data_IF_116188896755
#
_entry.id   IF_116188896755
#
_cell.length_a   1.000
_cell.length_b   1.000
_cell.length_c   1.000
_cell.angle_alpha   90.00
_cell.angle_beta   90.00
_cell.angle_gamma   90.00
#
_symmetry.space_group_name_H-M   'P 1'
#
loop_
_entity.id
_entity.type
_entity.pdbx_description
1 polymer ?
2 non-polymer ?
3 non-polymer ?
4 water ?
#
# COMPACT_ATOMS: atom_id res chain seq x y z
N UNK A 1 10.09 2.60 22.13
CA UNK A 1 9.37 1.29 22.21
C UNK A 1 9.31 0.65 20.83
N UNK A 2 8.58 -0.47 20.68
CA UNK A 2 8.53 -1.10 19.37
C UNK A 2 7.90 -0.12 18.36
N UNK A 3 7.67 -0.63 17.17
CA UNK A 3 6.79 0.05 16.20
C UNK A 3 5.46 -0.65 16.35
N UNK A 4 4.37 0.10 16.21
CA UNK A 4 3.04 -0.51 16.28
C UNK A 4 2.53 -0.80 14.87
N UNK A 5 1.91 -1.95 14.76
CA UNK A 5 1.43 -2.49 13.46
C UNK A 5 0.05 -3.09 13.61
N UNK A 6 -0.74 -2.99 12.56
CA UNK A 6 -2.08 -3.64 12.45
C UNK A 6 -2.15 -4.49 11.20
N UNK A 7 -2.73 -5.67 11.30
CA UNK A 7 -3.10 -6.50 10.14
C UNK A 7 -4.35 -5.94 9.47
N UNK A 8 -4.32 -5.88 8.15
CA UNK A 8 -5.44 -5.33 7.40
C UNK A 8 -5.45 -5.80 5.94
N UNK A 9 -6.57 -5.65 5.28
CA UNK A 9 -6.71 -5.73 3.81
C UNK A 9 -7.12 -4.37 3.27
N UNK A 10 -6.87 -4.17 1.99
CA UNK A 10 -7.30 -2.96 1.29
C UNK A 10 -8.18 -3.37 0.12
N UNK A 11 -9.20 -2.57 -0.17
CA UNK A 11 -9.96 -2.68 -1.44
C UNK A 11 -10.11 -1.30 -2.06
N UNK A 12 -10.04 -1.23 -3.38
CA UNK A 12 -10.15 0.04 -4.14
C UNK A 12 -11.64 0.46 -4.11
N UNK A 13 -11.90 1.68 -4.55
CA UNK A 13 -13.26 2.24 -4.38
C UNK A 13 -14.21 1.54 -5.35
N UNK A 14 -13.70 0.76 -6.29
CA UNK A 14 -14.61 -0.10 -7.09
C UNK A 14 -14.72 -1.47 -6.48
N UNK A 15 -14.24 -1.67 -5.25
CA UNK A 15 -14.32 -2.84 -4.40
C UNK A 15 -13.51 -3.98 -5.01
N UNK A 16 -12.44 -3.67 -5.72
CA UNK A 16 -11.45 -4.71 -6.14
C UNK A 16 -10.48 -4.99 -5.00
N UNK A 17 -10.22 -6.26 -4.75
CA UNK A 17 -9.29 -6.83 -3.80
C UNK A 17 -7.89 -6.90 -4.41
N UNK A 18 -6.89 -6.96 -3.53
CA UNK A 18 -5.45 -7.03 -3.87
C UNK A 18 -4.91 -8.42 -3.53
N UNK A 19 -4.19 -9.02 -4.47
CA UNK A 19 -3.65 -10.41 -4.39
C UNK A 19 -2.20 -10.41 -4.89
N UNK A 20 -1.41 -11.38 -4.45
CA UNK A 20 -0.15 -11.80 -5.13
C UNK A 20 -0.51 -12.79 -6.25
N UNK A 21 0.13 -12.69 -7.42
CA UNK A 21 -0.02 -13.68 -8.52
C UNK A 21 1.32 -13.98 -9.20
N UNK A 22 2.31 -13.08 -9.09
CA UNK A 22 3.66 -13.24 -9.66
C UNK A 22 4.74 -12.83 -8.65
N UNK A 23 5.98 -13.37 -8.77
CA UNK A 23 7.03 -13.16 -7.77
C UNK A 23 6.93 -11.87 -6.94
N UNK A 24 7.00 -10.70 -7.58
CA UNK A 24 6.96 -9.37 -6.92
C UNK A 24 5.76 -8.57 -7.45
N UNK A 25 4.65 -9.26 -7.71
CA UNK A 25 3.51 -8.77 -8.53
C UNK A 25 2.22 -8.81 -7.69
N UNK A 26 1.76 -7.62 -7.28
CA UNK A 26 0.48 -7.37 -6.57
C UNK A 26 -0.55 -6.88 -7.60
N UNK A 27 -1.74 -7.49 -7.63
CA UNK A 27 -2.77 -7.19 -8.67
C UNK A 27 -4.14 -6.99 -8.02
N UNK A 28 -5.04 -6.32 -8.74
CA UNK A 28 -6.37 -5.89 -8.27
C UNK A 28 -7.44 -6.57 -9.12
N UNK A 29 -8.37 -7.26 -8.48
CA UNK A 29 -9.48 -7.90 -9.20
C UNK A 29 -10.63 -8.01 -8.24
N UNK A 30 -11.78 -8.11 -8.90
CA UNK A 30 -13.04 -8.37 -8.22
C UNK A 30 -13.00 -9.78 -7.66
N UNK A 31 -13.27 -9.93 -6.38
CA UNK A 31 -13.14 -11.18 -5.62
C UNK A 31 -14.30 -11.26 -4.66
N UNK A 32 -14.87 -12.47 -4.50
CA UNK A 32 -15.90 -12.72 -3.52
C UNK A 32 -15.93 -14.23 -3.31
N UNK A 33 -16.30 -14.62 -2.10
CA UNK A 33 -16.48 -16.04 -1.72
C UNK A 33 -15.16 -16.72 -1.41
N UNK A 34 -15.03 -17.99 -1.80
CA UNK A 34 -13.88 -18.84 -1.39
C UNK A 34 -12.60 -18.08 -1.78
N UNK A 35 -12.56 -17.52 -2.99
CA UNK A 35 -11.34 -16.92 -3.58
C UNK A 35 -10.84 -15.74 -2.72
N UNK A 36 -11.59 -15.26 -1.71
CA UNK A 36 -11.17 -14.08 -0.90
C UNK A 36 -9.98 -14.44 0.00
N UNK A 37 -9.76 -15.72 0.28
CA UNK A 37 -8.52 -16.20 0.94
C UNK A 37 -7.31 -15.73 0.13
N UNK A 38 -7.42 -15.48 -1.18
CA UNK A 38 -6.25 -15.16 -2.03
C UNK A 38 -5.77 -13.72 -1.74
N UNK A 39 -6.59 -12.90 -1.12
CA UNK A 39 -6.21 -11.49 -0.95
C UNK A 39 -4.99 -11.36 -0.05
N UNK A 40 -4.24 -10.30 -0.28
CA UNK A 40 -3.02 -10.00 0.49
C UNK A 40 -3.44 -9.38 1.80
N UNK A 41 -2.85 -9.85 2.86
CA UNK A 41 -2.95 -9.24 4.19
C UNK A 41 -1.70 -8.41 4.42
N UNK A 42 -1.92 -7.15 4.72
CA UNK A 42 -0.84 -6.21 5.06
C UNK A 42 -0.60 -6.16 6.55
N UNK A 43 0.64 -5.90 6.92
CA UNK A 43 0.98 -5.37 8.24
C UNK A 43 1.25 -3.90 8.05
N UNK A 44 0.34 -3.03 8.50
CA UNK A 44 0.47 -1.57 8.35
C UNK A 44 1.17 -1.08 9.58
N UNK A 45 2.38 -0.59 9.45
CA UNK A 45 3.17 -0.05 10.58
C UNK A 45 2.96 1.48 10.65
N UNK A 46 2.89 2.02 11.87
CA UNK A 46 2.70 3.46 12.07
C UNK A 46 4.08 4.05 12.35
N UNK A 47 4.62 4.75 11.38
CA UNK A 47 6.07 5.07 11.35
C UNK A 47 6.36 6.54 11.62
N UNK A 48 7.64 6.85 11.77
CA UNK A 48 8.10 8.25 11.89
C UNK A 48 7.81 9.03 10.61
N UNK A 49 7.32 10.25 10.77
CA UNK A 49 7.17 11.17 9.64
C UNK A 49 6.25 12.33 10.01
N UNK A 50 6.18 13.34 9.16
CA UNK A 50 5.23 14.48 9.27
C UNK A 50 3.77 13.96 9.35
N UNK A 51 2.97 14.44 10.30
CA UNK A 51 1.64 13.89 10.62
C UNK A 51 0.66 15.05 10.86
N UNK A 52 -0.61 14.86 10.51
CA UNK A 52 -1.72 15.80 10.84
C UNK A 52 -2.98 14.99 11.12
N UNK A 53 -4.11 15.63 11.40
CA UNK A 53 -5.30 14.89 11.89
C UNK A 53 -5.63 13.78 10.91
N UNK A 54 -5.55 14.09 9.62
CA UNK A 54 -6.11 13.19 8.59
C UNK A 54 -5.02 12.60 7.67
N UNK A 55 -3.74 12.79 8.02
CA UNK A 55 -2.54 12.40 7.22
C UNK A 55 -1.52 11.69 8.14
N UNK A 56 -1.39 10.37 8.01
CA UNK A 56 -0.71 9.51 9.03
C UNK A 56 0.33 8.70 8.28
N UNK A 57 1.62 8.80 8.61
CA UNK A 57 2.65 8.09 7.84
C UNK A 57 2.65 6.62 8.23
N UNK A 58 2.63 5.74 7.21
CA UNK A 58 2.62 4.27 7.46
C UNK A 58 3.62 3.63 6.52
N UNK A 59 3.98 2.40 6.84
CA UNK A 59 4.59 1.46 5.91
C UNK A 59 3.62 0.32 5.70
N UNK A 60 3.69 -0.24 4.52
CA UNK A 60 2.84 -1.38 4.12
C UNK A 60 3.71 -2.59 3.84
N UNK A 61 3.86 -3.49 4.79
CA UNK A 61 4.51 -4.77 4.64
C UNK A 61 3.50 -5.86 4.38
N UNK A 62 3.89 -6.95 3.77
CA UNK A 62 3.04 -8.12 3.58
C UNK A 62 3.11 -8.93 4.87
N UNK A 63 1.97 -9.35 5.39
CA UNK A 63 1.93 -10.07 6.69
C UNK A 63 2.86 -11.29 6.67
N UNK A 64 3.76 -11.27 7.66
CA UNK A 64 4.76 -12.31 8.02
C UNK A 64 5.67 -12.56 6.81
N UNK A 65 5.92 -11.49 6.05
CA UNK A 65 6.92 -11.55 4.96
C UNK A 65 7.83 -10.35 5.11
N UNK A 66 9.07 -10.53 4.69
CA UNK A 66 10.04 -9.42 4.71
C UNK A 66 9.96 -8.70 3.38
N UNK A 67 8.75 -8.22 3.07
CA UNK A 67 8.45 -7.53 1.80
C UNK A 67 7.62 -6.30 2.12
N UNK A 68 7.99 -5.17 1.53
CA UNK A 68 7.35 -3.86 1.78
C UNK A 68 7.07 -3.25 0.43
N UNK A 69 5.93 -2.57 0.33
CA UNK A 69 5.74 -1.62 -0.78
C UNK A 69 6.74 -0.48 -0.66
N UNK A 70 7.24 -0.05 -1.82
CA UNK A 70 8.44 0.82 -1.94
C UNK A 70 8.31 1.73 -3.17
N UNK A 71 8.63 3.02 -3.03
CA UNK A 71 8.53 3.97 -4.15
C UNK A 71 9.96 4.33 -4.54
N UNK A 72 10.30 4.03 -5.77
CA UNK A 72 11.67 4.30 -6.27
C UNK A 72 11.53 4.84 -7.69
N UNK A 73 12.59 5.51 -8.14
CA UNK A 73 12.65 5.85 -9.56
C UNK A 73 13.04 4.60 -10.35
N UNK A 74 12.28 4.30 -11.39
CA UNK A 74 12.64 3.21 -12.32
C UNK A 74 12.54 3.79 -13.72
N UNK A 75 13.54 3.45 -14.55
CA UNK A 75 13.67 4.01 -15.92
C UNK A 75 13.17 5.46 -15.82
N UNK A 76 13.65 6.18 -14.81
CA UNK A 76 13.41 7.64 -14.59
C UNK A 76 11.98 8.01 -14.17
N UNK A 77 11.15 7.10 -13.65
CA UNK A 77 9.78 7.49 -13.21
C UNK A 77 9.56 7.01 -11.76
N UNK A 78 8.79 7.73 -10.90
CA UNK A 78 8.34 7.21 -9.60
C UNK A 78 7.52 5.95 -9.89
N UNK A 79 7.93 4.82 -9.32
CA UNK A 79 7.21 3.54 -9.48
C UNK A 79 7.02 2.87 -8.12
N UNK A 80 6.03 2.00 -8.07
CA UNK A 80 5.71 1.14 -6.90
C UNK A 80 6.41 -0.18 -7.12
N UNK A 81 7.15 -0.65 -6.14
CA UNK A 81 7.73 -1.99 -6.17
C UNK A 81 7.48 -2.68 -4.84
N UNK A 82 7.60 -3.99 -4.84
CA UNK A 82 7.74 -4.78 -3.61
C UNK A 82 9.22 -4.95 -3.39
N UNK A 83 9.71 -4.65 -2.22
CA UNK A 83 11.15 -4.70 -1.92
C UNK A 83 11.38 -5.61 -0.72
N UNK A 84 12.37 -6.51 -0.84
CA UNK A 84 12.84 -7.43 0.23
C UNK A 84 13.69 -6.66 1.25
N UNK A 85 13.57 -6.98 2.54
CA UNK A 85 14.40 -6.36 3.57
C UNK A 85 14.97 -7.45 4.47
N UNK A 86 15.90 -7.05 5.32
CA UNK A 86 16.48 -7.98 6.31
C UNK A 86 15.43 -8.23 7.38
N UNK A 87 14.93 -9.46 7.56
CA UNK A 87 13.83 -9.69 8.48
C UNK A 87 14.21 -9.47 9.94
N UNK A 88 15.50 -9.34 10.23
CA UNK A 88 15.97 -9.08 11.62
C UNK A 88 15.70 -7.61 11.98
N UNK A 89 15.56 -6.73 10.99
CA UNK A 89 15.65 -5.28 11.23
C UNK A 89 14.30 -4.57 10.98
N UNK A 90 13.29 -5.30 10.52
CA UNK A 90 11.98 -4.72 10.11
C UNK A 90 10.86 -5.47 10.83
N UNK A 91 9.71 -4.83 11.10
CA UNK A 91 9.54 -3.42 10.83
C UNK A 91 10.30 -2.61 11.88
N UNK A 92 10.46 -1.34 11.58
CA UNK A 92 11.04 -0.40 12.55
C UNK A 92 10.30 0.92 12.50
N UNK A 93 10.46 1.71 13.55
CA UNK A 93 9.71 2.99 13.64
C UNK A 93 10.24 3.95 12.57
N UNK A 94 11.55 4.07 12.41
CA UNK A 94 12.17 4.97 11.43
C UNK A 94 12.39 4.23 10.11
N UNK A 95 11.30 3.99 9.38
CA UNK A 95 11.41 3.35 8.05
C UNK A 95 12.01 4.36 7.08
N UNK A 96 12.82 3.89 6.14
CA UNK A 96 13.41 4.72 5.08
C UNK A 96 12.30 5.33 4.24
N UNK A 97 12.52 6.49 3.65
CA UNK A 97 11.42 7.28 3.06
C UNK A 97 10.74 6.56 1.90
N UNK A 98 11.45 5.75 1.11
CA UNK A 98 10.86 5.04 -0.04
C UNK A 98 9.73 4.11 0.47
N UNK A 99 9.71 3.74 1.75
CA UNK A 99 8.72 2.78 2.31
C UNK A 99 7.51 3.54 2.85
N UNK A 100 7.59 4.87 2.99
CA UNK A 100 6.58 5.62 3.75
C UNK A 100 5.50 6.14 2.79
N UNK A 101 4.25 5.91 3.21
CA UNK A 101 3.03 6.45 2.57
C UNK A 101 2.33 7.32 3.59
N UNK A 102 1.83 8.44 3.11
CA UNK A 102 0.89 9.24 3.91
C UNK A 102 -0.52 8.69 3.67
N UNK A 103 -1.07 8.09 4.70
CA UNK A 103 -2.44 7.56 4.68
C UNK A 103 -3.35 8.75 4.98
N UNK A 104 -4.12 9.13 4.01
CA UNK A 104 -4.96 10.37 4.01
C UNK A 104 -6.42 9.94 4.04
N UNK A 105 -7.20 10.47 4.96
CA UNK A 105 -8.63 10.12 5.10
C UNK A 105 -9.39 11.24 4.44
N UNK A 106 -10.08 11.00 3.31
CA UNK A 106 -10.98 12.02 2.69
C UNK A 106 -12.30 11.32 2.36
N UNK A 107 -13.40 11.89 2.89
CA UNK A 107 -14.79 11.46 2.57
C UNK A 107 -14.89 9.94 2.72
N UNK A 108 -14.50 9.46 3.89
CA UNK A 108 -14.75 8.08 4.38
C UNK A 108 -13.99 7.09 3.50
N UNK A 109 -13.00 7.58 2.75
CA UNK A 109 -12.08 6.73 1.97
C UNK A 109 -10.64 7.05 2.35
N UNK A 110 -9.72 6.20 1.92
CA UNK A 110 -8.28 6.40 2.19
C UNK A 110 -7.54 6.57 0.88
N UNK A 111 -6.54 7.42 0.89
CA UNK A 111 -5.57 7.51 -0.20
C UNK A 111 -4.21 7.25 0.44
N UNK A 112 -3.28 6.69 -0.32
CA UNK A 112 -1.91 6.44 0.14
C UNK A 112 -0.98 7.19 -0.80
N UNK A 113 -0.54 8.36 -0.33
CA UNK A 113 0.43 9.19 -1.07
C UNK A 113 1.86 8.74 -0.76
N UNK A 114 2.71 8.64 -1.77
CA UNK A 114 4.17 8.42 -1.50
C UNK A 114 4.75 9.57 -0.66
N UNK A 115 5.36 9.34 0.49
CA UNK A 115 6.06 10.39 1.26
C UNK A 115 7.22 10.85 0.37
N UNK A 116 7.90 9.96 -0.32
CA UNK A 116 9.10 10.27 -1.16
C UNK A 116 8.70 11.15 -2.35
N UNK A 117 7.58 10.85 -3.01
CA UNK A 117 7.17 11.50 -4.27
C UNK A 117 5.80 12.13 -4.04
N UNK A 118 5.76 13.42 -3.65
CA UNK A 118 4.51 14.10 -3.38
C UNK A 118 3.57 14.03 -4.58
N UNK A 119 2.29 13.79 -4.29
CA UNK A 119 1.18 13.74 -5.24
C UNK A 119 1.25 12.55 -6.19
N UNK A 120 2.00 11.52 -5.80
CA UNK A 120 1.97 10.17 -6.42
C UNK A 120 1.32 9.23 -5.39
N UNK A 121 0.39 8.45 -5.89
CA UNK A 121 -0.54 7.63 -5.07
C UNK A 121 -0.52 6.19 -5.50
N UNK A 122 -0.70 5.33 -4.50
CA UNK A 122 -1.05 3.91 -4.78
C UNK A 122 -2.37 3.94 -5.60
N UNK A 123 -2.33 3.28 -6.75
CA UNK A 123 -3.40 3.33 -7.77
C UNK A 123 -3.77 1.94 -8.26
N UNK A 124 -5.01 1.77 -8.73
CA UNK A 124 -5.38 0.60 -9.50
C UNK A 124 -6.01 1.07 -10.81
N UNK A 125 -6.04 0.17 -11.77
CA UNK A 125 -6.75 0.37 -13.05
C UNK A 125 -8.22 -0.01 -12.88
N UNK A 126 -9.09 0.51 -13.76
CA UNK A 126 -10.49 0.05 -13.78
C UNK A 126 -10.61 -1.39 -14.31
N UNK A 127 -9.77 -1.77 -15.26
CA UNK A 127 -9.68 -3.15 -15.79
C UNK A 127 -9.31 -4.14 -14.68
N UNK A 128 -9.80 -5.36 -14.81
CA UNK A 128 -9.55 -6.50 -13.91
C UNK A 128 -8.14 -7.03 -14.18
N UNK A 129 -7.47 -7.46 -13.10
CA UNK A 129 -6.23 -8.27 -13.12
C UNK A 129 -5.05 -7.49 -13.67
N UNK A 130 -4.94 -6.19 -13.36
CA UNK A 130 -3.82 -5.34 -13.78
C UNK A 130 -3.03 -4.97 -12.52
N UNK A 131 -1.78 -4.60 -12.69
CA UNK A 131 -0.90 -4.29 -11.57
C UNK A 131 -1.44 -3.12 -10.75
N UNK A 132 -1.12 -3.19 -9.47
CA UNK A 132 -1.15 -2.00 -8.60
C UNK A 132 0.07 -1.16 -8.92
N UNK A 133 -0.07 0.15 -8.97
CA UNK A 133 1.02 1.01 -9.46
C UNK A 133 1.01 2.33 -8.73
N UNK A 134 2.06 3.12 -8.94
CA UNK A 134 2.12 4.49 -8.46
C UNK A 134 1.67 5.44 -9.56
N UNK A 135 0.61 6.17 -9.29
CA UNK A 135 -0.04 7.07 -10.25
C UNK A 135 0.15 8.48 -9.81
N UNK A 136 0.52 9.36 -10.76
CA UNK A 136 0.99 10.74 -10.53
C UNK A 136 -0.14 11.75 -10.52
N UNK A 137 -1.39 11.29 -10.37
CA UNK A 137 -2.54 12.18 -10.08
C UNK A 137 -3.68 11.39 -9.41
N UNK A 138 -4.23 11.97 -8.33
CA UNK A 138 -5.51 11.55 -7.69
C UNK A 138 -6.68 12.13 -8.50
N UNK A 139 -6.52 12.31 -9.82
CA UNK A 139 -7.59 12.65 -10.79
C UNK A 139 -7.71 11.57 -11.86
N UNK A 140 -8.60 11.75 -12.86
CA UNK A 140 -8.70 10.94 -14.10
C UNK A 140 -9.40 9.59 -13.90
N UNK A 141 -9.01 8.56 -14.67
CA UNK A 141 -9.70 7.23 -14.79
C UNK A 141 -9.14 6.21 -13.78
N UNK A 142 -7.87 6.33 -13.41
CA UNK A 142 -7.27 5.44 -12.38
C UNK A 142 -7.83 5.70 -10.98
N UNK A 143 -7.83 4.66 -10.17
CA UNK A 143 -8.48 4.63 -8.87
C UNK A 143 -7.40 4.88 -7.82
N UNK A 144 -7.59 5.85 -6.94
CA UNK A 144 -6.60 6.24 -5.90
C UNK A 144 -7.25 6.18 -4.52
N UNK A 145 -8.51 5.76 -4.41
CA UNK A 145 -9.24 5.68 -3.13
C UNK A 145 -9.44 4.24 -2.74
N UNK A 146 -9.36 3.95 -1.45
CA UNK A 146 -9.42 2.61 -0.88
C UNK A 146 -10.23 2.65 0.37
N UNK A 147 -10.69 1.47 0.82
CA UNK A 147 -11.15 1.19 2.17
C UNK A 147 -10.25 0.15 2.79
N UNK A 148 -10.11 0.20 4.12
CA UNK A 148 -9.31 -0.78 4.89
C UNK A 148 -10.31 -1.68 5.61
N UNK A 149 -9.97 -2.96 5.72
CA UNK A 149 -10.68 -3.96 6.59
C UNK A 149 -9.66 -4.41 7.61
N UNK A 150 -9.98 -4.40 8.88
CA UNK A 150 -9.08 -4.82 9.96
C UNK A 150 -9.23 -6.35 10.01
N UNK A 151 -8.11 -7.04 10.19
CA UNK A 151 -7.99 -8.52 10.21
C UNK A 151 -7.50 -8.93 11.62
N UNK A 152 -7.92 -10.10 12.11
CA UNK A 152 -7.39 -10.72 13.36
C UNK A 152 -5.89 -11.00 13.21
X LIG B 1 12.12 0.09 16.61
X LIG B 1 13.31 -0.70 16.87
X LIG B 1 11.82 0.92 17.76
X LIG B 1 12.36 0.91 15.46
X LIG B 1 11.01 -0.80 16.36
X LIG C 1 19.02 1.94 2.75
X LIG C 1 18.06 0.91 3.15
X LIG C 1 19.86 2.24 3.87
X LIG C 1 19.79 1.44 1.65
X LIG C 1 18.34 3.16 2.36
X LIG D 1 5.30 -5.81 -10.28
X LIG D 1 5.94 -7.20 -13.68
X LIG D 1 7.05 -7.99 -13.36
X LIG D 1 7.81 -8.66 -14.44
X LIG D 1 4.50 -4.70 -10.24
X LIG D 1 4.35 -4.15 -8.80
X LIG D 1 3.78 -4.35 -6.60
X LIG D 1 7.62 -8.21 -15.72
X LIG D 1 7.46 -8.12 -12.04
X LIG D 1 8.61 -9.57 -14.21
X LIG D 1 6.80 -7.44 -11.05
X LIG D 1 3.30 -3.02 -7.18
X LIG D 1 5.71 -6.61 -11.36
X LIG D 1 5.26 -6.50 -12.69
X LIG D 1 3.67 -5.15 -7.88
X LIG D 1 4.01 -4.14 -11.23
X LIG D 1 3.56 -3.05 -8.57
#
# INVERSE_FOLDING_TARGET
>A
APVRSLNCTLRDSQQKSLVMSGPYELKALHLQGQDMEQQVVFSMSFVQGEESNDKIPVALGLKEKNLYLSCVLKDDKPTLQLESVDPKNYPKKKMEKRFVFNKIEINNKLEFESAQFPNWYISTSQAENMPVFLGGTKGGQDITDFTMQFVSS
>B hetero
1 SO4 S O1 O2 O3 O4
>C hetero
1 SO4 S O1 O2 O3 O4
>D hetero
1 LWA N1 C4 C5 C6 C7 C8 C10 N C O C1 C11 C2 C3 C9 O1 O2
#
